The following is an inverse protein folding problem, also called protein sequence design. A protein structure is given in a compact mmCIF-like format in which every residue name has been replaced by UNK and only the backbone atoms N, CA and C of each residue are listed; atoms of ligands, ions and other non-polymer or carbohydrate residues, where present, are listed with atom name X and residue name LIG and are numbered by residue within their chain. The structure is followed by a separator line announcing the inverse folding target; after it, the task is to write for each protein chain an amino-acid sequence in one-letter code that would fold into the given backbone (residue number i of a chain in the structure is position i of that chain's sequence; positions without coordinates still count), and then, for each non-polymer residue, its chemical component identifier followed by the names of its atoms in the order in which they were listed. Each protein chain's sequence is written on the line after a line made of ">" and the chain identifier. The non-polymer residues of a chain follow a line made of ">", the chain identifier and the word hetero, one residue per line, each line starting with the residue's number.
data_IF_091713172662
#
_entry.id   IF_091713172662
#
_cell.length_a   1.000
_cell.length_b   1.000
_cell.length_c   1.000
_cell.angle_alpha   90.00
_cell.angle_beta   90.00
_cell.angle_gamma   90.00
#
_symmetry.space_group_name_H-M   'P 1'
#
loop_
_entity.id
_entity.type
_entity.pdbx_description
1 polymer ?
#
# COMPACT_ATOMS: atom_id res chain seq x y z
N UNK A 1 3.60 9.77 5.09
CA UNK A 1 4.41 10.94 5.36
C UNK A 1 4.68 11.58 4.26
N UNK A 2 5.57 11.19 3.25
CA UNK A 2 6.90 11.71 2.65
C UNK A 2 5.85 11.86 0.97
N UNK A 3 5.31 10.43 0.86
CA UNK A 3 4.17 10.04 -0.09
C UNK A 3 2.92 11.73 -0.25
N UNK A 4 2.72 11.94 1.26
CA UNK A 4 1.48 12.95 1.07
C UNK A 4 2.28 14.38 0.56
N UNK A 5 3.64 14.26 0.65
CA UNK A 5 4.26 15.80 0.71
C UNK A 5 4.53 16.33 -0.62
N UNK A 6 4.98 14.62 -1.57
CA UNK A 6 5.07 14.98 -3.16
C UNK A 6 3.75 15.09 -3.76
N UNK A 7 2.28 15.15 -2.86
CA UNK A 7 1.37 15.46 -3.74
C UNK A 7 0.94 16.94 -3.76
N UNK A 8 1.76 17.80 -2.54
CA UNK A 8 2.05 19.19 -2.86
C UNK A 8 3.01 19.54 -3.76
N UNK A 9 4.12 19.23 -4.11
CA UNK A 9 5.01 19.50 -4.52
C UNK A 9 4.83 19.14 -6.11
N UNK A 10 4.72 18.18 -6.51
CA UNK A 10 4.85 17.81 -7.64
C UNK A 10 4.23 18.43 -9.24
N UNK A 11 4.54 18.33 -10.00
CA UNK A 11 3.99 19.08 -11.33
C UNK A 11 2.67 18.22 -11.97
N UNK A 12 1.56 19.00 -12.33
CA UNK A 12 0.28 18.31 -12.53
C UNK A 12 0.53 18.64 -14.19
N UNK A 13 0.12 17.52 -15.22
CA UNK A 13 0.22 17.95 -16.83
C UNK A 13 -1.08 18.45 -16.70
N UNK A 14 -2.16 18.50 -16.17
CA UNK A 14 -3.51 19.22 -16.62
C UNK A 14 -4.23 19.41 -15.17
N UNK A 15 -5.03 20.41 -15.31
CA UNK A 15 -5.66 21.24 -14.45
C UNK A 15 -6.85 19.99 -13.72
N UNK A 16 -7.12 18.94 -14.56
CA UNK A 16 -8.17 17.76 -13.74
C UNK A 16 -7.42 16.86 -13.08
N UNK A 17 -5.92 16.87 -13.30
CA UNK A 17 -5.31 15.56 -12.49
C UNK A 17 -4.76 16.19 -11.31
N UNK A 18 -4.31 17.94 -11.80
CA UNK A 18 -4.13 18.65 -10.50
C UNK A 18 -5.20 18.79 -9.26
N UNK A 19 -6.51 19.17 -9.78
CA UNK A 19 -8.05 19.14 -8.97
C UNK A 19 -8.27 17.65 -8.57
N UNK A 20 -8.19 16.32 -8.83
CA UNK A 20 -7.97 15.27 -8.68
C UNK A 20 -7.23 15.03 -7.10
N UNK A 21 -5.60 15.22 -7.37
CA UNK A 21 -4.85 14.90 -6.78
C UNK A 21 -5.12 15.55 -5.37
N UNK A 22 -5.16 16.84 -5.47
CA UNK A 22 -5.40 17.87 -3.94
C UNK A 22 -6.95 17.41 -3.40
N UNK A 23 -8.02 16.94 -4.36
CA UNK A 23 -9.32 16.91 -3.83
C UNK A 23 -8.96 15.71 -3.06
N UNK A 24 -8.59 14.72 -3.26
CA UNK A 24 -8.40 13.29 -2.53
C UNK A 24 -7.61 12.75 -2.35
N UNK A 25 -6.12 13.20 -2.15
CA UNK A 25 -4.73 12.96 -2.12
C UNK A 25 -4.48 11.20 -1.79
N UNK A 26 -4.51 10.58 -3.38
CA UNK A 26 -4.39 9.24 -2.88
C UNK A 26 -2.90 9.03 -3.02
N UNK A 27 -2.31 8.27 -2.33
CA UNK A 27 -1.16 7.65 -2.45
C UNK A 27 -1.04 6.31 -2.72
N UNK A 28 -0.25 5.49 -3.21
CA UNK A 28 -0.06 3.78 -3.20
C UNK A 28 1.16 3.53 -2.38
N UNK A 29 1.35 2.96 -1.08
CA UNK A 29 2.34 2.22 -0.41
C UNK A 29 2.35 0.40 -1.30
N UNK A 30 3.18 0.02 -1.23
CA UNK A 30 3.59 -1.41 -1.97
C UNK A 30 4.36 -1.78 -1.56
N UNK A 31 4.99 -2.89 -1.96
CA UNK A 31 6.23 -3.94 -1.18
C UNK A 31 6.95 -4.52 -2.51
N UNK A 32 8.08 -4.64 -2.59
CA UNK A 32 8.78 -5.61 -3.57
C UNK A 32 9.66 -6.54 -2.94
N UNK A 33 10.16 -7.56 -3.25
CA UNK A 33 10.76 -8.68 -2.58
C UNK A 33 10.29 -9.95 -2.03
N UNK A 34 8.84 -10.01 -2.24
CA UNK A 34 8.12 -10.89 -1.13
C UNK A 34 8.99 -12.30 -1.64
N UNK A 35 9.05 -12.60 -2.59
CA UNK A 35 9.43 -13.82 -3.06
C UNK A 35 11.41 -14.04 -2.56
N UNK A 36 11.93 -13.00 -2.51
CA UNK A 36 13.31 -13.12 -1.81
C UNK A 36 13.36 -13.20 -0.18
N UNK A 37 11.75 -12.70 0.56
CA UNK A 37 11.42 -13.08 1.52
C UNK A 37 11.67 -14.16 1.84
N UNK A 38 10.86 -15.17 1.67
CA UNK A 38 10.25 -16.75 1.65
C UNK A 38 11.68 -17.38 1.05
N UNK A 39 12.55 -16.97 0.00
CA UNK A 39 13.63 -17.83 -0.04
C UNK A 39 14.80 -17.90 0.89
N UNK A 40 14.84 -16.55 1.64
CA UNK A 40 15.60 -16.64 2.79
C UNK A 40 15.35 -17.16 3.83
N UNK A 41 14.43 -17.62 3.79
CA UNK A 41 13.23 -18.50 5.35
C UNK A 41 13.41 -19.58 4.65
N UNK A 42 13.42 -20.43 3.73
CA UNK A 42 13.63 -20.94 3.07
C UNK A 42 11.95 -21.76 3.52
N UNK A 43 11.04 -21.11 3.03
CA UNK A 43 9.81 -21.29 2.89
C UNK A 43 8.94 -21.30 1.60
N UNK A 44 7.91 -22.49 1.49
CA UNK A 44 7.36 -22.75 0.17
C UNK A 44 6.60 -21.28 0.04
N UNK A 45 6.39 -21.05 -1.06
CA UNK A 45 5.71 -19.33 -1.57
C UNK A 45 4.11 -19.93 -1.37
N UNK A 46 3.78 -21.29 -1.18
CA UNK A 46 2.49 -21.68 -1.06
C UNK A 46 1.79 -22.40 -0.20
N UNK A 47 3.21 -22.64 1.12
CA UNK A 47 2.42 -23.19 2.31
C UNK A 47 2.08 -22.06 2.87
N UNK A 48 1.52 -22.72 4.09
CA UNK A 48 0.64 -22.12 5.43
C UNK A 48 1.36 -20.94 6.06
N UNK A 49 2.39 -21.28 6.35
CA UNK A 49 3.49 -20.22 6.76
C UNK A 49 3.99 -19.01 5.80
N UNK A 50 3.54 -19.17 4.88
CA UNK A 50 3.88 -18.12 3.80
C UNK A 50 2.54 -16.83 3.58
N UNK A 51 1.41 -17.64 3.78
CA UNK A 51 0.05 -17.07 4.09
C UNK A 51 0.03 -16.51 5.08
N UNK A 52 0.69 -16.76 6.10
CA UNK A 52 0.61 -16.10 7.99
C UNK A 52 1.32 -15.21 7.29
N UNK A 53 2.52 -15.27 7.07
CA UNK A 53 3.21 -14.12 7.47
C UNK A 53 2.84 -13.22 6.34
N UNK A 54 2.60 -13.48 5.11
CA UNK A 54 1.80 -12.45 3.85
C UNK A 54 0.62 -11.66 4.63
N UNK A 55 -0.16 -12.07 5.29
CA UNK A 55 -1.14 -11.64 5.83
C UNK A 55 -0.72 -10.76 6.93
N UNK A 56 0.29 -11.18 7.73
CA UNK A 56 0.54 -10.07 8.79
C UNK A 56 1.54 -8.79 8.09
N UNK A 57 2.17 -9.45 6.99
CA UNK A 57 2.96 -8.40 6.36
C UNK A 57 1.72 -7.42 6.08
N UNK A 58 0.81 -7.24 5.25
CA UNK A 58 0.20 -6.47 4.75
C UNK A 58 -1.27 -6.02 5.41
N UNK A 59 -1.07 -6.09 6.82
CA UNK A 59 -1.97 -5.91 7.59
C UNK A 59 -1.17 -5.00 8.43
N UNK A 60 -0.08 -5.15 8.42
CA UNK A 60 1.08 -3.95 9.31
C UNK A 60 1.03 -2.94 8.70
N UNK A 61 1.17 -3.42 6.88
CA UNK A 61 1.61 -2.22 5.87
C UNK A 61 -0.12 -1.43 6.30
N UNK A 62 -0.89 -1.59 5.50
CA UNK A 62 -2.54 -1.11 5.92
C UNK A 62 -2.69 -0.45 7.12
N UNK A 63 -2.43 -1.32 8.37
CA UNK A 63 -2.99 -0.37 9.68
C UNK A 63 -1.65 0.98 9.82
N UNK A 64 -0.42 0.73 9.41
CA UNK A 64 0.17 1.81 9.81
C UNK A 64 -0.02 2.79 8.73
N UNK A 65 -0.20 2.53 7.34
CA UNK A 65 -0.87 3.46 6.59
C UNK A 65 -1.60 4.20 6.78
N UNK A 66 -2.64 3.60 7.42
CA UNK A 66 -4.08 4.27 8.19
C UNK A 66 -3.81 5.20 9.36
N UNK A 67 -3.15 4.74 9.52
CA UNK A 67 -2.73 5.49 11.40
C UNK A 67 -2.12 6.45 10.90
N UNK A 68 -1.27 6.36 10.23
CA UNK A 68 0.05 8.07 9.60
C UNK A 68 -1.05 8.94 9.31
N UNK A 69 -1.98 8.14 8.14
CA UNK A 69 -2.70 9.42 7.50
C UNK A 69 -3.61 9.93 8.55
N UNK A 70 -4.41 9.64 9.35
CA UNK A 70 -5.20 9.64 10.68
C UNK A 70 -4.30 10.68 11.17
N UNK A 71 -3.20 10.29 11.44
CA UNK A 71 -2.36 11.71 12.34
C UNK A 71 -1.97 12.60 11.46
N UNK A 72 -1.48 12.49 10.21
CA UNK A 72 -1.50 13.75 9.33
C UNK A 72 -2.67 14.29 9.14
N UNK A 73 -4.41 13.82 9.32
CA UNK A 73 -5.52 14.93 9.24
C UNK A 73 -5.07 15.70 10.81
N UNK A 74 -5.22 15.16 11.40
CA UNK A 74 -5.21 15.64 12.53
C UNK A 74 -4.07 17.00 12.35
N UNK A 75 -2.68 16.88 11.78
CA UNK A 75 -2.40 18.21 11.53
C UNK A 75 -2.43 18.99 10.61
N UNK A 76 -2.97 18.83 9.36
CA UNK A 76 -3.38 19.07 8.33
C UNK A 76 -4.99 19.11 7.49
N UNK A 77 -5.48 18.82 8.37
CA UNK A 77 -6.79 18.42 8.40
C UNK A 77 -7.16 17.39 7.26
N UNK A 78 -8.59 16.41 7.23
CA UNK A 78 -8.49 15.70 6.44
C UNK A 78 -8.62 15.81 4.62
N UNK A 79 -8.70 14.83 3.74
CA UNK A 79 -9.32 14.87 2.67
C UNK A 79 -10.11 15.46 1.80
N UNK A 80 -9.93 16.73 1.47
CA UNK A 80 -11.74 17.68 0.97
C UNK A 80 -12.93 16.50 1.18
N UNK A 81 -12.66 15.70 0.18
CA UNK A 81 -13.70 14.62 -0.16
C UNK A 81 -13.81 13.19 1.39
N UNK A 82 -13.44 13.89 2.31
CA UNK A 82 -13.61 12.40 3.43
C UNK A 82 -14.88 12.52 3.82
N UNK A 83 -15.67 13.35 4.13
CA UNK A 83 -17.21 13.29 4.17
C UNK A 83 -18.16 12.25 3.76
N UNK A 84 -18.64 11.52 3.95
CA UNK A 84 -19.29 10.23 2.73
C UNK A 84 -18.87 9.45 2.28
N UNK A 85 -17.72 9.21 2.35
CA UNK A 85 -16.45 8.21 2.28
C UNK A 85 -16.75 6.89 3.64
N UNK A 86 -16.49 5.44 2.99
CA UNK A 86 -16.95 3.97 3.70
C UNK A 86 -15.96 4.80 5.05
N UNK A 87 -14.19 5.39 4.55
CA UNK A 87 -13.60 5.08 5.70
C UNK A 87 -14.26 6.09 7.02
N UNK A 88 -14.82 7.31 6.49
CA UNK A 88 -15.84 8.13 7.42
C UNK A 88 -16.70 7.76 8.14
N UNK A 89 -17.14 6.50 8.29
CA UNK A 89 -17.82 5.57 8.85
C UNK A 89 -17.22 4.79 9.55
N UNK A 90 -16.09 4.58 9.32
CA UNK A 90 -15.36 3.78 9.95
C UNK A 90 -14.79 2.50 9.41
N UNK A 91 -15.66 2.42 8.49
CA UNK A 91 -14.91 1.44 7.41
C UNK A 91 -14.19 0.76 6.41
N UNK A 92 -13.30 0.19 7.04
CA UNK A 92 -11.87 -0.18 6.75
C UNK A 92 -11.83 -1.04 5.33
N UNK A 93 -11.45 -1.37 4.92
CA UNK A 93 -11.27 -2.33 3.46
C UNK A 93 -11.38 -3.75 3.83
N UNK A 94 -11.13 -4.71 4.58
CA UNK A 94 -11.73 -5.49 5.29
C UNK A 94 -12.85 -5.62 5.74
N UNK A 95 -13.78 -4.75 6.42
CA UNK A 95 -15.00 -4.72 6.36
C UNK A 95 -16.16 -4.89 5.11
N UNK A 96 -15.36 -3.78 3.82
CA UNK A 96 -16.03 -3.77 2.86
C UNK A 96 -15.79 -4.95 2.21
N UNK A 97 -14.49 -5.94 2.25
CA UNK A 97 -14.56 -7.13 2.12
C UNK A 97 -15.24 -8.55 2.71
N UNK A 98 -16.32 -8.36 3.98
CA UNK A 98 -16.15 -9.07 5.06
C UNK A 98 -15.12 -9.97 4.88
N UNK A 99 -14.25 -9.44 5.83
CA UNK A 99 -13.48 -10.17 6.26
C UNK A 99 -12.84 -9.97 7.69
N UNK A 100 -12.32 -10.51 8.19
CA UNK A 100 -11.55 -10.18 9.55
C UNK A 100 -10.07 -9.68 10.14
N UNK A 101 -9.71 -9.41 10.26
CA UNK A 101 -8.42 -8.58 10.39
C UNK A 101 -7.84 -9.66 11.83
N UNK A 102 -6.35 -9.74 12.40
CA UNK A 102 -6.12 -10.57 13.01
C UNK A 102 -5.95 -9.92 14.10
N UNK A 103 -5.59 -10.59 15.30
CA UNK A 103 -5.40 -9.70 16.74
C UNK A 103 -4.26 -8.94 16.80
N UNK A 104 -3.21 -8.56 15.57
CA UNK A 104 -2.29 -8.21 16.26
C UNK A 104 -2.19 -6.72 16.05
N UNK A 105 -3.16 -6.45 15.39
CA UNK A 105 -3.65 -4.52 15.69
C UNK A 105 -4.59 -4.10 16.32
N UNK A 106 -4.75 -3.03 16.94
CA UNK A 106 -5.91 -2.04 17.82
C UNK A 106 -6.15 -1.65 16.74
N UNK A 107 -7.41 -2.54 16.02
CA UNK A 107 -8.14 -1.88 14.79
C UNK A 107 -9.29 -0.95 15.02
N UNK A 108 -9.42 -1.29 16.54
CA UNK A 108 -10.91 -0.77 17.23
C UNK A 108 -10.78 0.57 17.85
N UNK A 109 -9.23 0.89 18.18
CA UNK A 109 -8.99 2.53 18.49
C UNK A 109 -8.86 3.05 17.42
N UNK A 110 -7.16 2.49 16.49
CA UNK A 110 -8.09 2.89 14.90
C UNK A 110 -9.25 4.00 14.37
N UNK A 111 -10.01 2.74 14.25
CA UNK A 111 -11.25 2.95 14.27
C UNK A 111 -12.22 4.16 14.59
N UNK A 112 -11.87 4.25 15.97
CA UNK A 112 -12.76 5.76 16.43
C UNK A 112 -11.50 6.69 16.43
N UNK A 113 -10.18 6.74 16.00
CA UNK A 113 -9.69 7.93 15.92
C UNK A 113 -9.64 8.70 14.65
N UNK A 114 -10.26 7.23 13.57
CA UNK A 114 -10.18 7.65 12.12
C UNK A 114 -11.60 8.52 12.00
N UNK A 115 -12.59 7.66 12.47
CA UNK A 115 -14.19 8.42 12.79
C UNK A 115 -14.06 10.30 13.38
N UNK A 116 -13.46 10.34 14.65
CA UNK A 116 -12.68 11.64 14.61
C UNK A 116 -12.40 12.44 14.58
N UNK A 117 -10.87 11.69 13.44
CA UNK A 117 -10.24 13.39 13.06
C UNK A 117 -10.11 12.85 11.68
N UNK A 118 -10.90 11.50 11.24
CA UNK A 118 -10.49 11.64 9.38
C UNK A 118 -8.93 11.23 9.45
N UNK A 119 -8.82 10.74 7.74
CA UNK A 119 -7.90 10.59 7.10
C UNK A 119 -7.25 11.48 6.26
N UNK A 120 -5.85 11.72 6.13
CA UNK A 120 -5.39 12.83 5.23
C UNK A 120 -5.59 12.01 3.77
N UNK A 121 -5.04 11.00 3.58
CA UNK A 121 -5.48 10.52 2.35
C UNK A 121 -6.48 9.42 1.78
N UNK A 122 -7.22 9.96 0.54
CA UNK A 122 -8.42 8.61 0.19
C UNK A 122 -7.94 7.19 0.05
N UNK A 123 -6.96 6.90 -0.17
CA UNK A 123 -6.95 5.46 -0.96
C UNK A 123 -4.90 5.63 -0.25
N UNK A 124 -4.19 4.23 0.46
CA UNK A 124 -3.19 4.60 1.21
C UNK A 124 -2.40 3.41 0.74
N UNK A 125 -2.32 2.38 -0.15
CA UNK A 125 -1.97 1.22 -0.14
C UNK A 125 -2.30 1.10 -1.84
N UNK A 126 -0.87 0.12 -2.66
CA UNK A 126 -1.31 -0.21 -4.16
C UNK A 126 -0.12 -1.01 -4.21
N UNK A 127 -0.32 -2.13 -5.03
CA UNK A 127 0.76 -3.05 -5.01
C UNK A 127 1.25 -2.89 -6.66
N UNK A 128 2.63 -2.06 -6.94
CA UNK A 128 2.37 -1.64 -8.13
C UNK A 128 3.71 -2.56 -8.92
N UNK A 129 3.79 -2.78 -10.15
CA UNK A 129 4.50 -3.73 -10.92
C UNK A 129 5.85 -3.91 -10.18
N UNK A 130 6.65 -2.70 -10.06
CA UNK A 130 7.42 -2.22 -9.32
C UNK A 130 9.09 -3.33 -10.67
N UNK A 131 8.60 -3.22 -11.89
CA UNK A 131 9.77 -3.98 -12.81
C UNK A 131 10.88 -2.82 -12.69
N UNK A 132 11.17 -1.63 -12.72
CA UNK A 132 12.12 -1.04 -12.65
C UNK A 132 13.29 -1.55 -11.27
N UNK A 133 12.40 -1.00 -10.16
CA UNK A 133 13.19 -0.76 -9.06
C UNK A 133 13.45 -2.51 -8.71
N UNK A 134 12.89 -3.21 -8.71
CA UNK A 134 12.89 -4.61 -8.88
C UNK A 134 14.67 -4.88 -9.26
N UNK A 135 14.89 -4.58 -10.65
CA UNK A 135 16.05 -4.52 -11.09
C UNK A 135 17.07 -4.07 -10.67
N UNK A 136 17.00 -2.93 -10.23
CA UNK A 136 17.86 -1.80 -9.45
C UNK A 136 18.19 -2.20 -7.97
N UNK A 137 17.43 -2.58 -7.35
CA UNK A 137 17.54 -3.07 -5.91
C UNK A 137 18.00 -4.69 -5.95
N UNK A 138 18.01 -5.11 -7.21
CA UNK A 138 18.23 -6.65 -6.92
C UNK A 138 17.05 -7.68 -6.52
N UNK A 139 16.52 -7.30 -6.11
CA UNK A 139 15.13 -8.42 -5.68
C UNK A 139 13.83 -8.74 -6.48
N UNK A 140 13.10 -9.09 -6.16
CA UNK A 140 11.77 -9.93 -7.63
C UNK A 140 10.84 -8.73 -7.19
N UNK A 141 10.24 -8.23 -8.16
CA UNK A 141 8.91 -7.52 -8.55
C UNK A 141 7.74 -7.68 -7.36
N UNK A 142 7.30 -6.67 -6.91
CA UNK A 142 6.15 -6.92 -5.79
C UNK A 142 6.03 -8.17 -4.87
N UNK A 143 5.07 -8.93 -5.25
CA UNK A 143 4.54 -10.18 -5.01
C UNK A 143 4.64 -11.38 -5.79
N UNK A 144 5.14 -10.78 -6.99
CA UNK A 144 5.80 -12.12 -8.07
C UNK A 144 6.09 -13.11 -7.52
N UNK A 145 5.34 -14.60 -7.57
CA UNK A 145 6.43 -16.25 -7.48
C UNK A 145 6.72 -16.24 -8.28
N UNK A 146 8.21 -16.44 -8.04
CA UNK A 146 9.12 -16.68 -8.62
C UNK A 146 9.15 -18.43 -9.14
N UNK A 147 8.78 -18.58 -10.45
CA UNK A 147 8.61 -19.86 -11.14
C UNK A 147 9.87 -20.46 -11.57
N UNK A 148 11.10 -20.13 -11.98
CA UNK A 148 11.92 -20.59 -12.32
C UNK A 148 13.14 -19.88 -11.99
N UNK A 149 14.21 -20.73 -11.38
CA UNK A 149 15.42 -20.14 -11.32
C UNK A 149 16.55 -19.26 -12.68
N UNK A 150 15.69 -19.61 -13.62
CA UNK A 150 16.37 -19.03 -14.85
C UNK A 150 15.50 -18.62 -16.05
N UNK A 151 15.05 -17.09 -15.97
CA UNK A 151 14.27 -16.67 -17.00
C UNK A 151 14.82 -15.86 -18.15
N UNK A 152 14.00 -15.43 -19.48
CA UNK A 152 14.50 -14.60 -20.41
C UNK A 152 13.52 -13.53 -19.91
N UNK A 153 13.82 -12.55 -20.20
CA UNK A 153 12.92 -11.26 -19.89
C UNK A 153 13.21 -10.44 -21.40
N UNK A 154 12.70 -9.90 -22.53
CA UNK A 154 12.84 -9.45 -23.65
C UNK A 154 12.08 -7.79 -23.54
N UNK A 155 12.79 -7.17 -23.67
CA UNK A 155 12.36 -5.50 -23.41
C UNK A 155 12.25 -5.46 -24.74
N UNK A 156 11.78 -3.62 -25.14
CA UNK A 156 12.11 -3.46 -26.57
C UNK A 156 13.26 -3.08 -26.74
N UNK A 157 14.42 -3.03 -26.13
CA UNK A 157 15.61 -2.43 -25.96
C UNK A 157 16.67 -2.87 -26.16
N UNK A 158 16.35 -4.10 -25.28
CA UNK A 158 17.18 -5.48 -25.01
C UNK A 158 16.94 -6.70 -24.27
N UNK A 159 17.54 -7.92 -24.71
CA UNK A 159 17.16 -9.18 -23.69
C UNK A 159 18.36 -9.27 -22.95
N UNK A 160 17.48 -9.57 -21.39
CA UNK A 160 18.50 -10.04 -20.36
C UNK A 160 17.83 -11.46 -19.84
N UNK A 161 18.66 -12.00 -19.45
CA UNK A 161 18.75 -13.39 -18.76
C UNK A 161 19.09 -13.36 -17.41
#
# INVERSE_FOLDING_TARGET
>A
KNLDRVIDINFYPTEKTSKSNNLHRPIGLGIQGLSDVFFLMGIPHDGEIAKDINIKIFETIYFGSVESSMELAKEKEPYSTFKGSPISEGKFQFDLWNTQPSKMWDWEKLRKQVIEHGVRNSLTTACMPTASTGIILGNTETFQVQTSNIYKRQTSQENFC
#
